data_IF_098335478948
#
_entry.id   IF_098335478948
#
_cell.length_a   1.000
_cell.length_b   1.000
_cell.length_c   1.000
_cell.angle_alpha   90.00
_cell.angle_beta   90.00
_cell.angle_gamma   90.00
#
_symmetry.space_group_name_H-M   'P 1'
#
loop_
_entity.id
_entity.type
_entity.pdbx_description
1 polymer ?
#
# COMPACT_ATOMS: atom_id res chain seq x y z
N UNK A 1 0.26 -11.37 -3.24
CA UNK A 1 0.81 -10.88 -1.79
C UNK A 1 -0.67 -11.23 -1.10
N UNK A 2 -1.74 -10.10 -1.29
CA UNK A 2 -2.52 -9.98 -0.44
C UNK A 2 -3.49 -11.64 -0.22
N UNK A 3 -3.52 -12.26 -1.44
CA UNK A 3 -3.97 -13.31 -1.46
C UNK A 3 -3.24 -14.17 -0.75
N UNK A 4 -2.16 -14.42 -1.02
CA UNK A 4 -0.75 -15.46 -0.69
C UNK A 4 -0.95 -15.51 0.98
N UNK A 5 -1.44 -14.14 1.41
CA UNK A 5 -1.22 -14.12 3.00
C UNK A 5 -2.71 -13.96 3.67
N UNK A 6 -3.65 -14.27 3.32
CA UNK A 6 -4.79 -15.21 3.38
C UNK A 6 -5.79 -14.30 3.31
N UNK A 7 -5.48 -13.22 2.62
CA UNK A 7 -6.81 -11.74 2.54
C UNK A 7 -6.04 -10.72 3.44
N UNK A 8 -5.56 -10.70 4.11
CA UNK A 8 -4.92 -9.84 4.80
C UNK A 8 -3.79 -9.37 5.43
N UNK A 9 -3.25 -8.11 5.59
CA UNK A 9 -1.97 -8.14 5.61
C UNK A 9 -1.89 -6.65 6.79
N UNK A 10 -0.84 -6.40 7.51
CA UNK A 10 -0.43 -5.20 8.28
C UNK A 10 0.17 -4.42 7.46
N UNK A 11 -0.06 -2.67 7.51
CA UNK A 11 -0.12 -2.14 6.55
C UNK A 11 1.61 -1.77 6.57
N UNK A 12 2.55 -1.75 7.95
CA UNK A 12 4.03 -2.18 7.18
C UNK A 12 4.66 -3.81 6.48
N UNK A 13 3.82 -4.27 6.67
CA UNK A 13 4.14 -5.83 6.00
C UNK A 13 3.92 -5.92 4.68
N UNK A 14 2.82 -4.72 4.16
CA UNK A 14 1.90 -4.40 2.81
C UNK A 14 3.35 -3.84 2.37
N UNK A 15 3.89 -2.38 2.70
CA UNK A 15 5.13 -1.32 2.37
C UNK A 15 5.89 -2.14 1.91
N UNK A 16 6.27 -3.34 2.83
CA UNK A 16 7.62 -4.20 2.87
C UNK A 16 7.36 -4.69 1.34
N UNK A 17 6.48 -5.69 1.50
CA UNK A 17 6.17 -6.42 0.12
C UNK A 17 6.31 -5.55 -0.99
N UNK A 18 5.33 -4.80 -0.79
CA UNK A 18 5.57 -3.76 -2.08
C UNK A 18 6.81 -3.15 -2.64
N UNK A 19 7.48 -2.98 -1.87
CA UNK A 19 8.65 -2.30 -1.79
C UNK A 19 9.63 -3.41 -2.25
N UNK A 20 9.77 -4.54 -1.80
CA UNK A 20 10.36 -5.37 -2.56
C UNK A 20 10.32 -6.17 -3.91
N UNK A 21 8.97 -5.75 -4.42
CA UNK A 21 8.30 -6.01 -5.94
C UNK A 21 8.50 -5.20 -6.81
N UNK A 22 8.42 -3.41 -6.72
CA UNK A 22 8.23 -2.62 -7.39
C UNK A 22 9.93 -1.71 -6.81
N UNK A 23 10.81 -2.13 -5.91
CA UNK A 23 11.62 -1.25 -5.64
C UNK A 23 12.44 -0.42 -6.77
N UNK A 24 12.96 -1.67 -7.73
CA UNK A 24 14.22 -1.61 -8.65
C UNK A 24 13.38 -0.30 -9.52
N UNK A 25 11.97 -0.65 -9.95
CA UNK A 25 11.33 0.19 -10.45
C UNK A 25 10.71 2.14 -10.44
N UNK A 26 10.93 1.71 -9.13
CA UNK A 26 10.87 3.00 -8.15
C UNK A 26 11.55 4.42 -8.58
N UNK A 27 10.89 5.48 -9.07
CA UNK A 27 11.91 6.49 -9.80
C UNK A 27 12.91 7.23 -8.20
N UNK A 28 13.59 8.20 -8.87
CA UNK A 28 14.19 8.85 -7.14
C UNK A 28 12.99 9.90 -6.83
N UNK A 29 12.34 10.80 -7.59
CA UNK A 29 10.97 11.67 -6.99
C UNK A 29 10.00 10.31 -5.86
N UNK A 30 10.03 8.99 -6.08
CA UNK A 30 9.39 8.30 -4.95
C UNK A 30 9.75 7.79 -4.10
N UNK A 31 10.82 7.88 -3.76
CA UNK A 31 12.00 7.91 -2.39
C UNK A 31 11.77 9.21 -1.98
N UNK A 32 11.58 9.90 -2.45
CA UNK A 32 11.63 11.62 -1.57
C UNK A 32 10.20 11.71 -0.81
N UNK A 33 9.89 12.47 0.17
CA UNK A 33 9.14 12.71 0.85
C UNK A 33 8.13 13.43 0.68
N UNK A 34 6.95 13.62 1.11
CA UNK A 34 5.93 14.74 0.91
C UNK A 34 6.54 15.74 2.01
N UNK A 35 5.37 17.32 1.87
CA UNK A 35 5.74 18.22 2.89
C UNK A 35 4.78 17.51 4.58
N UNK A 36 4.59 16.45 4.41
CA UNK A 36 4.01 15.78 6.18
C UNK A 36 5.08 14.56 6.06
N UNK A 37 6.10 14.28 5.64
CA UNK A 37 7.67 13.33 6.35
C UNK A 37 7.05 11.76 5.87
N UNK A 38 6.04 11.68 4.57
CA UNK A 38 5.40 10.52 4.89
C UNK A 38 6.89 10.16 2.96
N UNK A 39 7.10 9.06 2.55
CA UNK A 39 7.83 8.52 1.54
C UNK A 39 6.24 8.59 0.08
N UNK A 40 6.68 9.37 -0.76
CA UNK A 40 5.44 9.49 -1.68
C UNK A 40 5.00 8.45 -2.43
N UNK A 41 5.87 7.29 -2.60
CA UNK A 41 5.36 5.92 -3.01
C UNK A 41 4.34 5.22 -2.14
N UNK A 42 4.56 5.37 -0.72
CA UNK A 42 3.67 5.01 0.32
C UNK A 42 2.11 5.85 0.16
N UNK A 43 2.61 7.11 0.09
CA UNK A 43 1.14 7.94 -0.11
C UNK A 43 0.46 7.80 -1.46
N UNK A 44 1.12 7.04 -2.41
CA UNK A 44 0.63 6.84 -3.78
C UNK A 44 0.24 5.31 -3.40
N UNK A 45 0.50 4.60 -2.72
CA UNK A 45 0.02 3.15 -2.48
C UNK A 45 -1.38 3.65 -1.29
N UNK A 46 -1.11 4.31 -0.93
CA UNK A 46 -2.39 4.82 0.33
C UNK A 46 -3.40 5.20 -0.51
N UNK A 47 -3.45 5.99 -1.51
CA UNK A 47 -4.14 6.58 -2.48
C UNK A 47 -5.38 5.04 -3.21
N UNK A 48 -4.15 4.94 -4.19
CA UNK A 48 -4.36 3.40 -4.52
C UNK A 48 -5.30 2.11 -3.62
N UNK A 49 -5.19 2.17 -2.24
CA UNK A 49 -6.13 1.57 -1.68
C UNK A 49 -7.36 1.95 -1.34
N UNK A 50 -7.29 3.45 -1.64
CA UNK A 50 -8.81 4.34 -1.51
C UNK A 50 -9.81 3.72 -2.52
N UNK A 51 -9.08 3.59 -3.48
CA UNK A 51 -9.85 3.16 -4.63
C UNK A 51 -10.20 2.08 -4.86
N UNK A 52 -9.22 0.97 -4.78
CA UNK A 52 -9.77 -0.41 -4.74
C UNK A 52 -11.08 -0.79 -3.67
N UNK A 53 -10.99 0.18 -1.88
CA UNK A 53 -11.90 0.32 -1.46
C UNK A 53 -13.33 0.79 -2.34
N UNK A 54 -13.01 1.79 -2.68
CA UNK A 54 -14.25 2.11 -3.56
C UNK A 54 -14.84 1.45 -4.72
N UNK A 55 -14.21 0.44 -5.31
CA UNK A 55 -14.33 0.06 -6.37
C UNK A 55 -14.63 -1.81 -5.46
N UNK A 56 -14.78 -2.00 -4.46
CA UNK A 56 -15.32 -3.22 -3.41
C UNK A 56 -14.39 -4.18 -3.90
N UNK A 57 -13.01 -4.14 -4.57
CA UNK A 57 -12.20 -5.19 -4.67
C UNK A 57 -11.17 -4.93 -2.70
N UNK A 58 -11.12 -4.21 -2.61
CA UNK A 58 -10.80 -4.11 -1.05
C UNK A 58 -11.99 -3.63 0.38
N UNK A 59 -11.71 -4.44 1.36
CA UNK A 59 -12.35 -3.89 2.62
C UNK A 59 -11.86 -2.74 3.49
N UNK A 60 -12.88 -1.79 3.70
CA UNK A 60 -12.33 -0.79 4.95
C UNK A 60 -11.44 -1.58 5.61
N UNK A 61 -11.91 -3.09 6.28
CA UNK A 61 -10.75 -3.16 7.90
C UNK A 61 -10.81 -2.59 8.97
N UNK A 62 -9.91 -3.28 9.58
CA UNK A 62 -9.37 -2.45 10.37
C UNK A 62 -8.32 -1.74 10.40
N UNK A 63 -7.77 -0.36 11.65
CA UNK A 63 -7.15 0.54 11.04
C UNK A 63 -5.61 -0.15 11.05
N UNK A 64 -5.21 0.34 10.06
CA UNK A 64 -3.46 -0.33 9.69
C UNK A 64 -3.37 -1.96 9.15
N UNK A 65 -4.68 -2.40 9.04
CA UNK A 65 -5.02 -3.52 7.99
C UNK A 65 -5.75 -2.90 6.77
N UNK A 66 -4.35 -3.80 5.55
CA UNK A 66 -5.43 -4.35 4.38
C UNK A 66 -6.48 -5.25 4.40
N UNK A 67 -6.79 -5.64 3.80
CA UNK A 67 -8.36 -6.52 3.56
C UNK A 67 -8.69 -6.66 2.18
N UNK A 68 -8.67 -7.77 1.45
CA UNK A 68 -9.61 -8.10 0.14
C UNK A 68 -11.15 -8.28 1.01
N UNK A 69 -12.25 -7.94 0.01
CA UNK A 69 -13.62 -8.14 0.28
C UNK A 69 -14.13 -9.25 0.41
#
# INVERSE_FOLDING_TARGET
MLEEAGGELDTDDVFAALEARMGEDLLEGDRQLTPEGELRWRFAARRARQSLIKEGVMSKGAPGVWALS
#
